data_IF_105872199674
#
_entry.id   IF_105872199674
#
_cell.length_a   1.000
_cell.length_b   1.000
_cell.length_c   1.000
_cell.angle_alpha   90.00
_cell.angle_beta   90.00
_cell.angle_gamma   90.00
#
_symmetry.space_group_name_H-M   'P 1'
#
loop_
_entity.id
_entity.type
_entity.pdbx_description
1 polymer ?
#
# COMPACT_ATOMS: atom_id res chain seq x y z
N UNK A 1 22.16 -17.01 -11.03
CA UNK A 1 20.84 -18.10 -11.46
C UNK A 1 20.18 -19.16 -10.39
N UNK A 2 19.77 -19.09 -9.57
CA UNK A 2 18.72 -20.06 -9.04
C UNK A 2 18.05 -21.14 -9.77
N UNK A 3 18.33 -22.40 -10.14
CA UNK A 3 17.88 -23.16 -11.18
C UNK A 3 18.06 -24.39 -9.78
N UNK A 4 17.11 -24.28 -9.41
CA UNK A 4 16.11 -25.75 -8.60
C UNK A 4 14.83 -26.08 -8.66
N UNK A 5 14.78 -27.12 -9.76
CA UNK A 5 13.55 -27.73 -10.24
C UNK A 5 12.26 -28.05 -8.95
N UNK A 6 11.21 -26.84 -9.11
CA UNK A 6 10.42 -27.03 -8.34
C UNK A 6 10.00 -28.65 -8.08
N UNK A 7 10.46 -29.69 -8.82
CA UNK A 7 9.39 -31.27 -8.40
C UNK A 7 10.50 -31.86 -7.61
N UNK A 8 11.48 -31.27 -7.06
CA UNK A 8 12.58 -31.72 -6.08
C UNK A 8 12.49 -30.83 -4.63
N UNK A 9 11.87 -29.67 -4.53
CA UNK A 9 11.63 -29.43 -3.14
C UNK A 9 9.91 -29.95 -2.39
N UNK A 10 10.31 -30.11 -1.53
CA UNK A 10 9.23 -30.54 -0.47
C UNK A 10 8.28 -29.45 -0.63
N UNK A 11 7.31 -29.44 -0.42
CA UNK A 11 5.79 -28.23 -0.41
C UNK A 11 5.99 -27.25 0.45
N UNK A 12 6.40 -27.67 1.81
CA UNK A 12 7.03 -26.84 2.84
C UNK A 12 7.83 -25.83 2.14
N UNK A 13 9.10 -26.60 2.25
CA UNK A 13 10.29 -25.57 1.73
C UNK A 13 9.96 -24.82 0.30
N UNK A 14 8.54 -25.46 -0.57
CA UNK A 14 8.45 -24.71 -1.53
C UNK A 14 7.86 -23.00 -0.84
N UNK A 15 6.75 -23.32 -0.13
CA UNK A 15 6.07 -22.44 0.44
C UNK A 15 7.56 -21.14 1.19
N UNK A 16 8.07 -21.44 1.78
CA UNK A 16 9.18 -21.42 2.17
C UNK A 16 10.32 -19.96 1.61
N UNK A 17 10.77 -20.83 0.43
CA UNK A 17 11.10 -20.42 -0.75
C UNK A 17 10.58 -19.15 -1.45
N UNK A 18 9.05 -19.73 -1.54
CA UNK A 18 8.44 -18.07 -1.94
C UNK A 18 8.45 -17.52 -1.04
N UNK A 19 8.12 -17.11 -0.16
CA UNK A 19 8.04 -16.37 1.51
C UNK A 19 9.29 -15.63 1.26
N UNK A 20 10.70 -15.77 0.85
CA UNK A 20 11.93 -15.40 1.02
C UNK A 20 12.28 -14.37 0.26
N UNK A 21 11.22 -14.26 -1.07
CA UNK A 21 11.06 -13.65 -2.79
C UNK A 21 11.52 -12.11 -2.01
N UNK A 22 11.91 -11.52 -2.65
CA UNK A 22 12.41 -9.85 -2.64
C UNK A 22 11.28 -9.26 -2.66
N UNK A 23 11.09 -7.94 -2.02
CA UNK A 23 10.37 -6.78 -2.23
C UNK A 23 10.29 -6.50 -4.24
N UNK A 24 8.89 -6.14 -4.70
CA UNK A 24 8.86 -5.76 -6.19
C UNK A 24 9.24 -7.36 -6.90
N UNK A 25 9.13 -8.62 -6.81
CA UNK A 25 9.05 -9.64 -7.20
C UNK A 25 7.68 -10.18 -7.95
N UNK A 26 7.51 -10.94 -9.14
CA UNK A 26 6.56 -10.95 -9.24
C UNK A 26 5.17 -11.57 -7.86
N UNK A 27 5.83 -12.76 -7.94
CA UNK A 27 4.85 -13.41 -6.83
C UNK A 27 4.91 -12.23 -5.87
N UNK A 28 5.75 -11.23 -4.87
CA UNK A 28 5.16 -10.32 -3.77
C UNK A 28 4.23 -9.43 -4.18
N UNK A 29 4.73 -8.56 -5.29
CA UNK A 29 3.97 -7.94 -5.76
C UNK A 29 2.00 -8.33 -6.08
N UNK A 30 1.56 -9.51 -6.31
CA UNK A 30 0.47 -9.69 -6.05
C UNK A 30 -0.27 -10.59 -5.16
N UNK A 31 0.62 -10.87 -4.08
CA UNK A 31 0.17 -11.48 -2.82
C UNK A 31 -0.02 -10.12 -1.62
N UNK A 32 1.45 -9.14 -1.83
CA UNK A 32 1.68 -8.28 -0.52
C UNK A 32 1.45 -7.07 -1.45
N UNK A 33 0.77 -6.59 -2.28
CA UNK A 33 0.67 -5.23 -2.82
C UNK A 33 1.21 -4.13 -2.35
N UNK A 34 1.57 -4.27 -0.73
CA UNK A 34 2.30 -3.38 -0.06
C UNK A 34 4.12 -3.50 -0.31
N UNK A 35 4.34 -4.45 -0.53
CA UNK A 35 5.92 -4.93 -1.37
C UNK A 35 5.98 -5.05 -2.49
N UNK A 36 5.13 -4.18 -3.74
CA UNK A 36 4.97 -4.48 -5.08
C UNK A 36 6.36 -3.45 -5.52
N UNK A 37 7.09 -2.69 -4.90
CA UNK A 37 8.40 -2.12 -5.20
C UNK A 37 9.35 -2.60 -4.70
N UNK A 38 10.91 -3.24 -5.63
CA UNK A 38 11.95 -3.03 -5.07
C UNK A 38 13.04 -2.51 -3.94
N UNK A 39 13.95 -2.73 -3.70
CA UNK A 39 14.67 -1.43 -2.58
C UNK A 39 14.87 -0.15 -3.55
N UNK A 40 15.18 -0.33 -4.19
CA UNK A 40 16.21 0.46 -5.20
C UNK A 40 15.06 1.58 -5.84
N UNK A 41 13.51 1.40 -6.17
CA UNK A 41 12.43 2.16 -6.45
C UNK A 41 11.91 3.01 -5.34
N UNK A 42 12.28 2.41 -4.00
CA UNK A 42 11.93 3.62 -2.91
C UNK A 42 13.10 4.84 -2.95
N UNK A 43 13.97 4.41 -2.90
CA UNK A 43 15.43 5.72 -3.00
C UNK A 43 15.40 6.28 -4.38
N UNK A 44 14.56 5.93 -5.29
CA UNK A 44 14.37 7.01 -6.61
C UNK A 44 13.26 7.62 -6.37
N UNK A 45 12.25 7.19 -5.48
CA UNK A 45 11.32 7.99 -5.41
C UNK A 45 11.22 8.98 -4.36
N UNK A 46 12.73 9.10 -3.56
CA UNK A 46 13.12 9.65 -1.95
C UNK A 46 13.51 11.01 -2.85
N UNK A 47 14.77 10.37 -4.04
CA UNK A 47 15.57 11.48 -4.85
C UNK A 47 14.09 12.45 -5.17
N UNK A 48 13.34 11.72 -5.80
CA UNK A 48 12.35 12.43 -6.42
C UNK A 48 11.60 13.51 -5.71
N UNK A 49 10.96 13.23 -4.77
CA UNK A 49 10.56 13.70 -3.44
C UNK A 49 11.26 14.93 -3.24
N UNK A 50 12.64 15.05 -3.07
CA UNK A 50 13.14 15.96 -2.31
C UNK A 50 13.68 16.92 -3.40
N UNK A 51 13.90 16.24 -4.68
CA UNK A 51 13.78 17.57 -5.70
C UNK A 51 12.54 18.32 -5.86
N UNK A 52 11.32 17.44 -5.65
CA UNK A 52 10.33 18.23 -5.70
C UNK A 52 10.42 19.60 -4.60
N UNK A 53 10.69 18.67 -3.34
CA UNK A 53 10.25 19.39 -1.74
C UNK A 53 11.62 20.73 -2.17
N UNK A 54 12.87 20.88 -2.69
CA UNK A 54 13.50 21.60 -3.23
C UNK A 54 13.12 22.84 -4.11
N UNK A 55 12.65 22.44 -5.28
CA UNK A 55 11.98 22.98 -6.34
C UNK A 55 10.79 23.81 -5.86
N UNK A 56 9.74 23.59 -4.98
CA UNK A 56 9.06 23.90 -4.64
C UNK A 56 9.13 25.13 -3.26
N UNK A 57 9.88 24.87 -2.58
CA UNK A 57 10.44 25.83 -1.40
C UNK A 57 11.04 26.95 -2.54
N UNK A 58 11.77 26.75 -3.41
CA UNK A 58 12.64 27.55 -4.08
C UNK A 58 11.48 28.84 -4.52
N UNK A 59 10.54 28.35 -4.94
CA UNK A 59 9.36 28.96 -5.77
C UNK A 59 8.16 29.49 -4.90
N UNK A 60 7.88 29.03 -3.34
CA UNK A 60 7.52 29.71 -2.14
C UNK A 60 5.99 29.09 -2.80
N UNK A 61 6.11 27.70 -2.92
CA UNK A 61 4.67 27.35 -3.67
C UNK A 61 4.90 26.06 -2.04
N UNK A 62 3.44 25.53 -1.72
CA UNK A 62 3.55 25.16 -0.69
C UNK A 62 2.75 23.46 -0.80
N UNK A 63 3.37 22.40 0.15
CA UNK A 63 3.02 21.07 -0.41
C UNK A 63 3.33 20.63 -1.93
N UNK A 64 4.93 20.40 -1.49
CA UNK A 64 5.47 19.48 -2.98
C UNK A 64 4.82 18.22 -3.70
N UNK A 65 4.70 17.94 -4.41
CA UNK A 65 3.88 16.56 -5.21
C UNK A 65 5.07 15.85 -4.46
N UNK A 66 4.58 14.68 -3.93
CA UNK A 66 5.08 13.77 -3.79
C UNK A 66 4.50 12.13 -4.38
N UNK A 67 5.31 11.08 -4.78
CA UNK A 67 5.03 9.65 -5.16
C UNK A 67 4.93 8.92 -4.60
N UNK A 68 3.32 8.63 -4.94
CA UNK A 68 2.28 7.20 -3.51
C UNK A 68 3.25 6.15 -3.03
N UNK A 69 3.87 5.66 -2.43
CA UNK A 69 4.35 4.80 -2.11
C UNK A 69 3.14 3.03 -2.02
N UNK A 70 3.57 2.00 -2.34
CA UNK A 70 2.96 0.92 -2.32
C UNK A 70 2.07 0.55 -0.96
N UNK A 71 2.56 1.30 0.20
CA UNK A 71 1.95 0.89 1.49
C UNK A 71 1.14 1.68 1.71
N UNK A 72 1.19 2.72 1.41
CA UNK A 72 -0.15 4.26 1.25
C UNK A 72 -1.07 3.87 0.19
N UNK A 73 -0.78 3.45 -1.01
CA UNK A 73 -1.81 2.99 -2.18
C UNK A 73 -3.02 2.06 -1.03
N UNK A 74 -2.51 1.10 -0.29
CA UNK A 74 -3.02 -0.03 0.24
C UNK A 74 -3.81 0.18 1.37
N UNK A 75 -3.08 1.04 2.30
CA UNK A 75 -3.53 2.04 3.24
C UNK A 75 -5.13 2.80 3.20
N UNK A 76 -4.65 3.33 1.85
CA UNK A 76 -5.98 4.33 1.59
C UNK A 76 -6.85 3.93 1.03
N UNK A 77 -6.46 2.56 0.22
CA UNK A 77 -7.52 1.44 -0.34
C UNK A 77 -8.62 1.12 0.73
N UNK A 78 -7.99 0.27 1.98
CA UNK A 78 -8.46 0.03 3.16
C UNK A 78 -9.29 1.05 4.11
N UNK A 79 -8.99 2.19 4.02
CA UNK A 79 -9.44 3.54 4.24
C UNK A 79 -11.02 3.51 3.88
N UNK A 80 -10.76 3.95 2.48
CA UNK A 80 -12.04 4.12 1.69
C UNK A 80 -13.02 3.09 1.95
N UNK A 81 -12.30 1.73 1.76
CA UNK A 81 -13.31 0.39 2.01
C UNK A 81 -14.33 0.37 3.38
N UNK A 82 -13.69 1.07 4.36
CA UNK A 82 -13.75 1.19 5.91
C UNK A 82 -15.46 2.21 5.83
N UNK A 83 -14.60 3.44 5.54
CA UNK A 83 -15.60 4.87 4.87
C UNK A 83 -17.07 4.42 4.01
N UNK A 84 -16.82 3.43 3.16
CA UNK A 84 -17.53 3.11 2.72
C UNK A 84 -18.81 2.78 3.19
N UNK A 85 -18.25 1.02 4.66
CA UNK A 85 -19.36 0.14 4.76
C UNK A 85 -20.20 1.06 5.97
N UNK A 86 -19.23 2.28 6.80
CA UNK A 86 -19.87 2.65 7.47
C UNK A 86 -20.30 3.84 6.52
N UNK A 87 -20.76 4.10 6.13
CA UNK A 87 -21.90 4.53 5.27
C UNK A 87 -22.54 3.85 4.83
N UNK A 88 -22.70 2.91 4.23
CA UNK A 88 -23.60 1.59 3.93
C UNK A 88 -24.24 1.32 5.00
N UNK A 89 -23.56 1.26 5.92
CA UNK A 89 -24.52 1.02 8.04
C UNK A 89 -25.28 2.28 8.30
N UNK A 90 -24.65 3.76 8.40
CA UNK A 90 -25.89 5.05 8.62
C UNK A 90 -26.99 4.88 7.59
N UNK A 91 -26.76 4.76 5.68
CA UNK A 91 -28.07 4.40 5.42
C UNK A 91 -29.00 3.38 6.02
N UNK A 92 -28.17 2.29 6.21
CA UNK A 92 -29.24 1.26 5.71
C UNK A 92 -29.96 1.72 7.43
N UNK A 93 -29.26 2.01 8.89
CA UNK A 93 -29.97 1.98 9.72
C UNK A 93 -31.47 2.64 9.90
N UNK A 94 -32.17 2.64 10.51
CA UNK A 94 -33.36 3.36 10.93
C UNK A 94 -32.98 4.07 11.95
N UNK A 95 -32.45 5.15 12.21
CA UNK A 95 -31.76 5.80 13.70
C UNK A 95 -33.16 6.18 14.41
N UNK A 96 -33.61 5.52 15.30
CA UNK A 96 -34.61 5.94 16.28
C UNK A 96 -34.32 7.29 16.83
N UNK A 97 -35.30 8.41 16.84
CA UNK A 97 -35.06 9.73 17.18
C UNK A 97 -35.03 9.65 19.07
N UNK A 98 -33.66 10.29 19.37
CA UNK A 98 -33.30 10.49 20.82
C UNK A 98 -34.62 12.02 20.74
N UNK A 99 -35.21 11.15 21.47
CA UNK A 99 -36.32 12.22 22.27
C UNK A 99 -35.22 12.78 23.33
N UNK A 100 -35.20 14.42 23.34
CA UNK A 100 -35.13 15.21 23.82
C UNK A 100 -35.85 15.45 25.20
N UNK A 101 -35.48 14.78 26.65
CA UNK A 101 -36.20 14.59 27.61
C UNK A 101 -35.53 16.29 28.16
N UNK A 102 -37.14 16.79 28.31
CA UNK A 102 -37.44 18.43 28.80
C UNK A 102 -37.13 18.44 30.18
#
# INVERSE_FOLDING_TARGET
>A
MYGCCYDEVPADEAVDLVLTLPPGSLYMRSAHPELAWPDWRHAVADLQDDMWAIACARSGVQDPPRVARPAELVERRKALGAARRAREAIEATEWEPIEQGG
#
